data_IF_474779381216
#
_entry.id   IF_474779381216
#
_cell.length_a   1.000
_cell.length_b   1.000
_cell.length_c   1.000
_cell.angle_alpha   90.00
_cell.angle_beta   90.00
_cell.angle_gamma   90.00
#
_symmetry.space_group_name_H-M   'P 1'
#
loop_
_entity.id
_entity.type
_entity.pdbx_description
1 polymer ?
#
# COMPACT_ATOMS: atom_id res chain seq x y z
N UNK A 1 10.49 -2.87 20.89
CA UNK A 1 10.87 -2.49 19.31
C UNK A 1 9.97 -3.57 18.48
N UNK A 2 9.86 -3.29 17.34
CA UNK A 2 8.74 -4.42 16.70
C UNK A 2 10.17 -5.22 16.03
N UNK A 3 10.30 -6.57 15.76
CA UNK A 3 10.92 -7.58 15.15
C UNK A 3 10.39 -7.99 13.52
N UNK A 4 9.89 -6.99 12.86
CA UNK A 4 8.72 -7.73 11.84
C UNK A 4 10.01 -8.08 10.79
N UNK A 5 9.75 -9.16 9.95
CA UNK A 5 9.92 -8.78 8.67
C UNK A 5 9.04 -9.09 7.65
N UNK A 6 9.80 -8.63 6.47
CA UNK A 6 9.31 -8.52 5.20
C UNK A 6 9.31 -9.58 4.31
N UNK A 7 7.71 -10.45 3.81
CA UNK A 7 8.29 -11.49 2.70
C UNK A 7 7.15 -10.99 1.50
N UNK A 8 7.43 -11.93 0.75
CA UNK A 8 5.82 -11.83 -0.54
C UNK A 8 4.74 -12.60 0.03
N UNK A 9 3.80 -12.27 -0.22
CA UNK A 9 2.62 -12.35 0.00
C UNK A 9 1.78 -13.70 -0.79
N UNK A 10 0.91 -14.37 -0.48
CA UNK A 10 1.06 -15.85 -1.46
C UNK A 10 -0.71 -16.14 -1.20
N UNK A 11 -1.48 -16.80 -2.25
CA UNK A 11 -2.94 -17.19 -1.80
C UNK A 11 -3.36 -17.38 -0.70
N UNK A 12 -2.53 -17.96 0.48
CA UNK A 12 -3.16 -18.47 1.72
C UNK A 12 -3.08 -17.37 2.59
N UNK A 13 -2.52 -16.10 2.38
CA UNK A 13 -2.29 -14.69 3.13
C UNK A 13 -3.81 -13.95 2.68
N UNK A 14 -4.73 -13.99 1.98
CA UNK A 14 -6.00 -13.04 1.29
C UNK A 14 -6.73 -12.55 2.75
N UNK A 15 -6.94 -13.76 3.81
CA UNK A 15 -7.84 -13.61 4.99
C UNK A 15 -7.16 -12.39 6.09
N UNK A 16 -5.48 -12.69 6.10
CA UNK A 16 -4.76 -11.78 7.00
C UNK A 16 -4.70 -10.62 6.04
N UNK A 17 -4.88 -10.65 5.41
CA UNK A 17 -4.97 -8.74 4.01
C UNK A 17 -6.27 -8.52 4.28
N UNK A 18 -7.19 -9.11 4.29
CA UNK A 18 -8.30 -8.26 4.52
C UNK A 18 -8.46 -8.19 5.95
N UNK A 19 -7.98 -8.72 7.38
CA UNK A 19 -8.12 -8.39 8.50
C UNK A 19 -7.10 -7.05 8.76
N UNK A 20 -6.30 -7.13 8.27
CA UNK A 20 -5.22 -5.66 8.30
C UNK A 20 -6.44 -4.96 7.71
N UNK A 21 -6.84 -4.74 6.59
CA UNK A 21 -8.32 -3.81 6.25
C UNK A 21 -9.58 -3.41 7.04
N UNK A 22 -9.59 -3.83 7.81
CA UNK A 22 -10.64 -4.59 8.65
C UNK A 22 -10.58 -3.62 9.84
N UNK A 23 -9.44 -3.72 10.37
CA UNK A 23 -8.61 -2.85 11.32
C UNK A 23 -8.55 -1.78 10.98
N UNK A 24 -7.97 -1.15 9.95
CA UNK A 24 -7.20 0.37 9.63
C UNK A 24 -8.98 1.22 9.44
N UNK A 25 -9.72 0.25 8.43
CA UNK A 25 -11.23 0.99 7.65
C UNK A 25 -12.18 0.91 8.38
N UNK A 26 -13.03 1.57 8.88
CA UNK A 26 -14.32 1.08 9.19
C UNK A 26 -15.26 0.39 8.41
N UNK A 27 -15.09 0.35 6.95
CA UNK A 27 -15.30 -0.55 5.46
C UNK A 27 -14.22 -0.98 4.98
N UNK A 28 -13.80 -1.97 4.64
CA UNK A 28 -12.61 -2.40 3.63
C UNK A 28 -12.91 -1.71 2.83
N UNK A 29 -11.93 -1.25 1.60
CA UNK A 29 -11.79 -1.05 0.45
C UNK A 29 -12.24 -1.70 -0.18
N UNK A 30 -11.53 -3.21 -0.23
CA UNK A 30 -11.61 -4.45 -0.80
C UNK A 30 -12.54 -5.54 -0.06
N UNK A 31 -12.64 -6.74 -0.76
CA UNK A 31 -13.33 -7.46 -0.54
C UNK A 31 -12.23 -9.09 -0.97
N UNK A 32 -12.82 -10.05 -0.01
CA UNK A 32 -11.91 -11.10 0.46
C UNK A 32 -11.88 -11.89 -1.13
N UNK A 33 -12.90 -11.91 -2.26
CA UNK A 33 -12.57 -12.16 -3.60
C UNK A 33 -11.55 -11.79 -4.33
N UNK A 34 -11.71 -10.22 -4.15
CA UNK A 34 -11.08 -9.65 -4.96
C UNK A 34 -9.71 -9.47 -4.46
N UNK A 35 -8.95 -9.61 -3.13
CA UNK A 35 -7.54 -10.02 -2.64
C UNK A 35 -7.22 -11.20 -3.33
N UNK A 36 -8.14 -12.66 -3.12
CA UNK A 36 -7.39 -13.65 -3.34
C UNK A 36 -7.61 -13.68 -4.84
N UNK A 37 -8.34 -13.00 -5.93
CA UNK A 37 -7.81 -12.84 -7.11
C UNK A 37 -6.41 -12.08 -7.86
N UNK A 38 -6.63 -10.91 -6.75
CA UNK A 38 -4.74 -10.23 -7.14
C UNK A 38 -3.90 -11.06 -6.76
N UNK A 39 -3.64 -11.77 -5.77
CA UNK A 39 -2.67 -13.02 -5.51
C UNK A 39 -2.47 -13.83 -6.32
N UNK A 40 -3.43 -13.73 -7.34
CA UNK A 40 -3.26 -15.11 -8.62
C UNK A 40 -2.25 -14.19 -9.97
N UNK A 41 -2.79 -12.85 -10.25
CA UNK A 41 -2.02 -12.21 -11.12
C UNK A 41 -0.17 -12.08 -10.55
N UNK A 42 0.20 -12.43 -12.43
CA UNK A 42 1.58 -12.53 -11.85
C UNK A 42 1.85 -10.83 -11.85
N UNK A 43 1.10 -9.19 -12.12
CA UNK A 43 1.63 -8.23 -12.23
C UNK A 43 1.47 -7.83 -11.00
N UNK A 44 0.74 -8.03 -10.19
CA UNK A 44 0.35 -8.14 -8.77
C UNK A 44 0.99 -8.77 -7.82
N UNK A 45 2.34 -7.74 -6.73
CA UNK A 45 2.56 -8.19 -6.05
C UNK A 45 1.97 -7.75 -4.51
N UNK A 46 2.05 -8.78 -3.39
CA UNK A 46 1.96 -8.26 -2.14
C UNK A 46 3.17 -8.30 -1.28
N UNK A 47 3.34 -7.59 -0.34
CA UNK A 47 4.98 -7.76 0.41
C UNK A 47 4.56 -7.57 1.73
N UNK A 48 4.30 -8.55 2.78
CA UNK A 48 3.88 -8.44 4.06
C UNK A 48 4.70 -8.35 5.12
N UNK A 49 4.86 -7.24 6.18
CA UNK A 49 4.84 -6.88 7.30
C UNK A 49 4.67 -8.17 8.70
N UNK A 50 5.89 -9.04 8.95
CA UNK A 50 5.08 -10.30 9.86
C UNK A 50 6.03 -10.72 10.81
N UNK A 51 5.46 -10.88 11.75
CA UNK A 51 5.92 -10.92 13.23
C UNK A 51 5.43 -12.10 13.88
N UNK A 52 6.31 -12.77 13.96
CA UNK A 52 5.94 -14.05 15.03
C UNK A 52 4.26 -15.25 13.91
N UNK A 53 4.31 -14.81 13.20
CA UNK A 53 3.72 -15.72 12.58
C UNK A 53 2.20 -14.74 11.98
N UNK A 54 1.92 -13.31 12.62
CA UNK A 54 1.05 -12.86 12.36
C UNK A 54 1.59 -11.18 11.25
N UNK A 55 0.41 -11.02 10.66
CA UNK A 55 0.61 -10.24 9.39
C UNK A 55 0.04 -8.98 10.28
N UNK A 56 1.17 -8.17 10.43
CA UNK A 56 1.30 -6.70 11.03
C UNK A 56 0.58 -5.33 9.99
N UNK A 57 1.02 -5.68 8.75
CA UNK A 57 0.85 -4.61 7.23
C UNK A 57 0.86 -5.70 6.32
N UNK A 58 0.75 -4.41 5.27
CA UNK A 58 1.02 -4.85 3.97
C UNK A 58 1.36 -4.08 2.76
N UNK A 59 1.39 -3.94 2.10
CA UNK A 59 1.38 -3.11 0.60
C UNK A 59 1.30 -3.75 -0.76
N UNK A 60 0.88 -3.37 -1.45
CA UNK A 60 0.02 -4.16 -2.82
C UNK A 60 0.49 -2.98 -3.88
N UNK A 61 1.12 -4.01 -5.06
CA UNK A 61 1.89 -3.32 -5.78
C UNK A 61 1.56 -4.27 -7.35
N UNK A 62 1.41 -2.94 -8.10
CA UNK A 62 1.14 -3.73 -9.40
C UNK A 62 2.05 -3.25 -10.58
N UNK A 63 2.66 -3.81 -11.05
CA UNK A 63 3.84 -3.16 -12.14
C UNK A 63 3.59 -4.03 -13.51
N UNK A 64 4.03 -3.12 -14.44
CA UNK A 64 4.28 -3.38 -15.69
C UNK A 64 5.67 -2.74 -15.93
N UNK A 65 5.79 -3.35 -17.36
CA UNK A 65 7.36 -3.33 -18.19
C UNK A 65 8.12 -1.91 -17.66
N UNK A 66 7.46 -1.04 -17.27
CA UNK A 66 7.99 0.41 -17.44
C UNK A 66 7.49 1.36 -15.91
N UNK A 67 6.79 0.96 -15.43
CA UNK A 67 6.05 1.58 -14.26
C UNK A 67 5.20 0.63 -13.19
N UNK A 68 5.25 0.98 -12.35
CA UNK A 68 4.38 0.79 -11.04
C UNK A 68 3.72 1.15 -10.17
N UNK A 69 2.41 0.83 -9.67
CA UNK A 69 1.46 1.70 -9.07
C UNK A 69 1.46 0.55 -7.28
N UNK A 70 1.49 1.99 -6.29
CA UNK A 70 1.21 1.58 -5.17
C UNK A 70 -0.76 0.95 -4.89
N UNK A 71 -1.41 0.57 -4.92
CA UNK A 71 -2.31 0.01 -5.29
C UNK A 71 -3.03 0.37 -3.36
N UNK A 72 -2.89 -0.24 -2.51
CA UNK A 72 -2.98 0.22 -1.00
C UNK A 72 -1.48 -0.32 -0.19
N UNK A 73 -1.87 0.48 1.00
CA UNK A 73 -0.85 0.09 1.97
C UNK A 73 -1.61 0.50 3.36
N UNK A 74 -1.63 -0.37 3.84
CA UNK A 74 -2.02 -0.84 5.11
C UNK A 74 -1.16 -1.59 6.46
N UNK A 75 -1.10 -0.71 7.77
CA UNK A 75 -0.66 -1.35 8.56
C UNK A 75 -1.70 -1.42 10.03
N UNK A 76 -1.82 -2.85 10.68
CA UNK A 76 -2.77 -2.52 11.91
C UNK A 76 -2.22 -1.29 12.73
N UNK A 77 -3.82 -0.62 13.34
CA UNK A 77 -3.76 0.38 14.21
C UNK A 77 -2.85 0.34 15.21
N UNK A 78 -2.60 -0.74 16.14
CA UNK A 78 -1.77 -1.30 16.75
C UNK A 78 -0.46 -1.18 16.83
N UNK A 79 0.41 -1.39 15.54
CA UNK A 79 1.68 -1.36 15.37
C UNK A 79 1.81 -0.37 14.58
N UNK A 80 1.02 0.78 14.06
CA UNK A 80 1.69 2.02 13.53
C UNK A 80 2.84 2.73 14.16
N UNK A 81 3.37 3.81 13.40
CA UNK A 81 4.45 4.24 14.29
C UNK A 81 6.04 3.35 14.30
N UNK A 82 5.85 2.53 14.28
CA UNK A 82 7.17 1.72 14.32
C UNK A 82 7.92 1.68 12.89
N UNK A 83 7.48 2.52 12.26
CA UNK A 83 8.82 2.45 10.98
C UNK A 83 7.92 1.30 9.66
N UNK A 84 7.01 0.25 9.78
CA UNK A 84 6.50 -0.81 9.28
C UNK A 84 5.59 -0.45 8.12
N UNK A 85 5.54 0.88 7.59
CA UNK A 85 5.05 1.21 6.45
C UNK A 85 6.22 1.99 5.69
N UNK A 86 7.29 2.18 5.98
CA UNK A 86 8.34 2.98 5.35
C UNK A 86 9.01 1.36 4.99
N UNK A 87 9.07 0.56 6.13
CA UNK A 87 9.87 -0.61 5.33
C UNK A 87 9.19 -1.55 4.09
N UNK A 88 7.63 -2.02 4.09
CA UNK A 88 6.62 -2.05 2.98
C UNK A 88 7.37 -1.28 1.83
N UNK A 89 7.23 -0.24 1.75
CA UNK A 89 7.95 0.75 1.13
C UNK A 89 9.15 0.56 -0.30
N UNK A 90 9.91 0.28 1.09
CA UNK A 90 11.13 -0.09 0.39
C UNK A 90 11.19 -1.36 -0.37
N UNK A 91 10.53 -2.29 -0.92
CA UNK A 91 10.12 -3.19 -1.60
C UNK A 91 9.81 -2.90 -2.68
N UNK A 92 9.20 -1.52 -2.84
CA UNK A 92 9.00 -0.36 -4.19
C UNK A 92 10.12 -0.99 -5.12
N UNK A 93 9.93 -1.18 -6.65
CA UNK A 93 11.13 -0.87 -7.42
C UNK A 93 11.59 0.38 -7.93
N UNK A 94 13.23 -0.02 -7.50
CA UNK A 94 14.13 1.42 -7.71
C UNK A 94 13.97 1.71 -9.08
N UNK A 95 13.90 0.78 -10.40
CA UNK A 95 14.01 1.37 -11.63
C UNK A 95 13.18 1.43 -12.62
N UNK A 96 12.14 1.79 -11.73
CA UNK A 96 10.56 2.30 -12.38
C UNK A 96 9.97 3.33 -12.00
N UNK A 97 8.71 4.17 -12.51
CA UNK A 97 8.14 5.54 -12.07
C UNK A 97 7.43 4.65 -11.40
N UNK A 98 6.94 4.89 -9.98
CA UNK A 98 6.37 4.70 -9.24
C UNK A 98 4.52 5.79 -9.16
N UNK A 99 3.11 5.57 -9.03
CA UNK A 99 2.43 5.95 -9.01
C UNK A 99 1.43 5.45 -7.96
N UNK A 100 0.81 6.69 -7.79
CA UNK A 100 -0.18 6.20 -6.50
C UNK A 100 -1.25 7.16 -6.44
N UNK A 101 -2.39 6.89 -5.78
CA UNK A 101 -3.42 8.12 -5.64
C UNK A 101 -4.10 8.00 -4.23
N UNK A 102 -4.30 8.47 -3.56
CA UNK A 102 -4.75 9.00 -2.45
C UNK A 102 -5.35 10.05 -1.81
N UNK A 103 -6.63 9.76 -0.98
CA UNK A 103 -7.27 10.78 -0.31
C UNK A 103 -6.60 12.11 -0.45
N UNK A 104 -7.48 13.06 -0.48
CA UNK A 104 -6.98 14.62 0.07
C UNK A 104 -6.87 14.63 1.11
N UNK A 105 -7.83 14.40 2.03
CA UNK A 105 -7.80 14.31 3.66
C UNK A 105 -6.79 13.55 4.13
N UNK A 106 -6.79 12.37 3.43
CA UNK A 106 -5.05 11.72 4.09
C UNK A 106 -3.64 12.17 4.29
N UNK A 107 -3.50 13.01 5.08
CA UNK A 107 -2.19 13.91 4.83
C UNK A 107 -1.44 13.06 5.93
N UNK A 108 -1.64 12.41 6.89
CA UNK A 108 -0.45 11.45 7.40
C UNK A 108 0.10 10.27 6.20
N UNK A 109 -0.71 10.07 5.25
CA UNK A 109 -0.19 9.02 4.26
C UNK A 109 0.31 9.81 3.21
N UNK A 110 -0.13 11.20 2.66
CA UNK A 110 0.64 11.70 1.82
C UNK A 110 2.19 12.20 2.46
N UNK A 111 2.26 12.45 3.47
CA UNK A 111 3.50 12.96 4.47
C UNK A 111 4.24 12.02 4.17
N UNK A 112 4.29 10.57 4.47
CA UNK A 112 5.12 9.24 4.40
C UNK A 112 5.16 9.33 2.87
N UNK A 113 4.51 9.53 2.07
CA UNK A 113 5.17 9.16 0.43
C UNK A 113 5.90 10.19 0.31
N UNK A 114 5.71 11.68 0.71
CA UNK A 114 7.13 12.42 0.63
C UNK A 114 8.36 12.29 0.95
N UNK A 115 7.92 11.57 2.14
CA UNK A 115 9.46 11.37 2.38
C UNK A 115 9.89 9.84 1.98
N UNK A 116 9.43 9.10 1.43
CA UNK A 116 9.96 8.20 0.20
C UNK A 116 10.20 8.95 -1.07
N UNK A 117 10.22 10.19 -1.12
CA UNK A 117 10.41 10.46 -2.62
C UNK A 117 9.17 10.91 -3.69
N UNK A 118 8.37 10.58 -3.02
CA UNK A 118 7.20 10.88 -3.84
C UNK A 118 6.66 13.16 -4.09
N UNK A 119 5.74 13.15 -5.23
CA UNK A 119 5.47 14.13 -5.41
C UNK A 119 4.08 14.54 -5.83
N UNK A 120 3.47 15.32 -5.65
CA UNK A 120 2.28 15.60 -5.87
C UNK A 120 2.40 15.99 -7.54
N UNK A 121 1.59 15.34 -8.36
CA UNK A 121 1.93 16.14 -10.03
C UNK A 121 0.37 15.75 -10.61
N UNK A 122 -0.93 16.06 -9.74
CA UNK A 122 -1.86 16.00 -10.68
C UNK A 122 -3.02 15.87 -9.06
N UNK A 123 -4.11 16.45 -9.39
CA UNK A 123 -5.72 15.73 -8.63
C UNK A 123 -6.63 15.31 -9.65
N UNK A 124 -7.75 14.26 -9.03
CA UNK A 124 -8.84 14.08 -9.77
C UNK A 124 -9.91 14.72 -8.66
N UNK A 125 -10.96 15.35 -9.24
CA UNK A 125 -11.86 15.61 -8.68
C UNK A 125 -12.89 14.89 -8.13
N UNK A 126 -13.00 15.07 -7.39
CA UNK A 126 -14.49 13.91 -6.95
C UNK A 126 -14.09 12.33 -7.31
N UNK A 127 -13.04 11.80 -7.45
CA UNK A 127 -12.58 10.30 -7.53
C UNK A 127 -12.95 9.26 -6.43
N UNK A 128 -12.73 9.95 -5.21
CA UNK A 128 -13.61 9.12 -4.22
C UNK A 128 -15.47 9.00 -3.82
N UNK A 129 -15.51 7.73 -3.51
CA UNK A 129 -16.47 7.42 -2.91
C UNK A 129 -16.86 7.79 -1.12
N UNK A 130 -18.17 7.83 -0.62
CA UNK A 130 -18.35 7.50 0.50
C UNK A 130 -17.46 7.92 1.68
N UNK A 131 -17.07 9.06 1.85
CA UNK A 131 -17.29 10.45 0.94
C UNK A 131 -16.54 10.33 -0.14
N UNK A 132 -17.27 11.53 -1.12
CA UNK A 132 -16.62 12.29 -2.27
C UNK A 132 -15.41 12.74 -1.76
N UNK A 133 -14.38 12.49 -2.50
CA UNK A 133 -13.21 13.66 -1.92
C UNK A 133 -12.56 13.18 -3.42
N UNK A 134 -11.49 14.34 -3.65
CA UNK A 134 -10.45 14.53 -4.56
C UNK A 134 -9.06 13.11 -4.25
N UNK A 135 -9.09 13.20 -5.38
CA UNK A 135 -7.30 12.26 -5.11
C UNK A 135 -6.05 13.05 -5.24
N UNK A 136 -4.99 12.67 -4.43
CA UNK A 136 -4.18 13.38 -4.78
C UNK A 136 -3.41 12.50 -5.79
N UNK A 137 -2.53 12.45 -6.81
CA UNK A 137 -1.75 11.64 -7.68
C UNK A 137 -0.51 11.99 -7.37
N UNK A 138 0.36 10.91 -6.83
CA UNK A 138 1.87 11.06 -6.79
C UNK A 138 2.94 10.06 -7.45
N UNK A 139 3.87 10.89 -7.59
CA UNK A 139 4.73 9.81 -8.27
C UNK A 139 6.50 10.12 -7.94
N UNK A 140 6.99 8.99 -7.98
CA UNK A 140 8.24 9.05 -7.83
C UNK A 140 8.99 8.29 -9.01
N UNK A 141 10.08 9.05 -9.30
CA UNK A 141 11.25 8.82 -10.10
C UNK A 141 12.24 7.17 -10.28
N UNK A 142 12.46 7.12 -11.23
CA UNK A 142 13.54 6.10 -10.91
C UNK A 142 14.38 6.48 -10.22
N UNK A 143 15.21 5.73 -9.48
CA UNK A 143 16.27 5.79 -8.95
C UNK A 143 16.45 6.93 -7.74
N UNK A 144 15.11 7.53 -7.09
CA UNK A 144 15.03 8.30 -5.83
C UNK A 144 14.69 7.14 -4.70
N UNK A 145 15.25 7.29 -3.80
CA UNK A 145 14.97 6.58 -2.80
C UNK A 145 15.07 7.46 -1.19
#
# INVERSE_FOLDING_TARGET
>A
MMKGTIRKGSSQDAAAILAVLEDVYEASPWKLEQIEADLEQESIFYFLAVDEGQVLGFVAIQETLYEAEVLQIAVKRVFQGQGLAQQLLAQLPDQKEIFLEVRVSNLPVQGLYKKMHFEEIARRKNYYHDPIEDAVIMKRNPNER
#
